data_IF_560696668381
#
_entry.id   IF_560696668381
#
_cell.length_a   1.000
_cell.length_b   1.000
_cell.length_c   1.000
_cell.angle_alpha   90.00
_cell.angle_beta   90.00
_cell.angle_gamma   90.00
#
_symmetry.space_group_name_H-M   'P 1'
#
loop_
_entity.id
_entity.type
_entity.pdbx_description
1 polymer ?
#
# COMPACT_ATOMS: atom_id res chain seq x y z
N UNK A 1 58.23 10.09 31.14
CA UNK A 1 57.05 9.49 31.47
C UNK A 1 55.73 10.22 31.07
N UNK A 2 55.40 8.65 30.30
CA UNK A 2 53.71 9.27 29.47
C UNK A 2 52.80 9.03 30.25
N UNK A 3 51.85 10.05 30.49
CA UNK A 3 50.51 10.29 30.79
C UNK A 3 49.49 10.69 29.35
N UNK A 4 49.12 9.00 29.26
CA UNK A 4 48.25 9.52 27.93
C UNK A 4 46.65 10.15 28.29
N UNK A 5 45.98 10.76 27.37
CA UNK A 5 44.85 11.55 27.97
C UNK A 5 43.47 10.08 27.92
N UNK A 6 42.79 9.84 29.03
CA UNK A 6 41.87 8.64 29.14
C UNK A 6 40.61 9.26 27.90
N UNK A 7 39.58 8.23 27.41
CA UNK A 7 38.33 8.38 27.32
C UNK A 7 37.69 8.26 27.63
N UNK A 8 36.64 9.45 27.37
CA UNK A 8 35.43 10.67 27.99
C UNK A 8 34.54 9.01 27.61
N UNK A 9 33.75 9.18 29.11
CA UNK A 9 32.58 8.01 29.29
C UNK A 9 31.17 8.14 28.01
N UNK A 10 31.11 7.04 27.48
CA UNK A 10 30.02 7.31 26.84
C UNK A 10 28.67 7.10 27.90
N UNK A 11 27.56 8.18 26.92
CA UNK A 11 26.37 8.48 27.35
C UNK A 11 26.05 7.16 26.82
N UNK A 12 24.94 6.29 28.10
CA UNK A 12 24.16 5.30 27.87
C UNK A 12 22.96 5.55 27.08
N UNK A 13 22.81 4.44 26.33
CA UNK A 13 21.35 4.88 25.24
C UNK A 13 20.27 4.24 26.11
N UNK A 14 19.42 5.30 26.48
CA UNK A 14 18.25 4.98 26.79
C UNK A 14 17.14 4.10 25.62
N UNK A 15 16.66 2.58 26.53
CA UNK A 15 15.73 2.82 25.36
C UNK A 15 14.37 3.33 25.20
N UNK A 16 14.67 3.77 23.93
CA UNK A 16 13.02 5.00 23.73
C UNK A 16 11.90 3.88 24.23
N UNK A 17 11.59 4.37 24.83
CA UNK A 17 9.78 3.61 25.50
C UNK A 17 8.96 4.26 23.95
N UNK A 18 8.14 4.30 23.37
CA UNK A 18 7.49 4.86 22.88
C UNK A 18 5.92 5.05 24.07
N UNK A 19 5.62 6.05 23.93
CA UNK A 19 4.62 6.81 25.05
C UNK A 19 2.96 5.97 24.45
N UNK A 20 2.53 5.45 25.65
CA UNK A 20 0.90 4.76 25.60
C UNK A 20 0.48 6.08 24.97
N UNK A 21 -0.10 5.48 23.87
CA UNK A 21 -1.27 6.04 22.83
C UNK A 21 -2.28 6.33 23.21
N UNK A 22 -2.94 7.30 24.28
CA UNK A 22 -4.14 7.36 25.38
C UNK A 22 -4.72 9.04 24.89
N UNK A 23 -4.26 9.44 23.78
CA UNK A 23 -5.10 9.89 22.74
C UNK A 23 -6.24 9.67 22.03
N UNK A 24 -7.72 10.11 22.86
CA UNK A 24 -8.94 9.40 21.60
C UNK A 24 -8.83 10.12 20.79
N UNK A 25 -8.57 9.75 19.89
CA UNK A 25 -8.52 10.75 18.32
C UNK A 25 -10.19 10.51 18.17
N UNK A 26 -10.43 12.21 18.25
CA UNK A 26 -11.83 12.21 17.29
C UNK A 26 -12.42 11.61 16.59
N UNK A 27 -13.60 11.41 16.00
CA UNK A 27 -14.02 10.82 14.71
C UNK A 27 -13.59 10.90 13.38
N UNK A 28 -12.90 10.15 13.15
CA UNK A 28 -11.90 10.42 11.93
C UNK A 28 -13.29 10.05 10.86
N UNK A 29 -13.42 11.30 9.92
CA UNK A 29 -14.16 11.41 9.39
C UNK A 29 -14.22 10.24 7.86
N UNK A 30 -13.28 9.96 7.97
CA UNK A 30 -12.83 8.90 6.90
C UNK A 30 -11.64 7.88 6.95
N UNK A 31 -12.31 6.54 7.55
CA UNK A 31 -10.81 5.47 7.49
C UNK A 31 -10.02 5.11 6.46
N UNK A 32 -8.70 5.04 7.53
CA UNK A 32 -7.46 4.58 6.27
C UNK A 32 -7.67 2.88 5.53
N UNK A 33 -7.27 3.49 4.22
CA UNK A 33 -6.66 2.06 3.50
C UNK A 33 -5.60 0.93 4.39
N UNK A 34 -6.04 0.12 4.61
CA UNK A 34 -5.40 -1.26 4.73
C UNK A 34 -4.60 -1.86 3.94
N UNK A 35 -3.44 -1.87 4.03
CA UNK A 35 -2.77 -2.96 3.14
C UNK A 35 -2.86 -4.43 3.46
N UNK A 36 -2.90 -4.63 4.72
CA UNK A 36 -2.87 -5.75 5.90
C UNK A 36 -1.04 -6.11 6.16
N UNK A 37 -0.87 -6.74 6.23
CA UNK A 37 0.09 -7.63 6.40
C UNK A 37 0.24 -9.73 5.98
N UNK A 38 0.44 -10.16 5.40
CA UNK A 38 0.89 -10.76 4.78
C UNK A 38 2.28 -11.74 5.83
N UNK A 39 1.54 -12.98 6.58
CA UNK A 39 2.50 -13.60 7.41
C UNK A 39 3.21 -15.32 6.63
N UNK A 40 4.25 -15.40 6.15
CA UNK A 40 4.50 -16.80 6.03
C UNK A 40 4.92 -17.79 7.59
N UNK A 41 4.79 -18.16 8.07
CA UNK A 41 5.18 -19.30 8.71
C UNK A 41 5.98 -19.97 8.53
N UNK A 42 6.86 -20.66 9.68
CA UNK A 42 7.82 -21.77 9.40
C UNK A 42 7.25 -22.73 9.27
N UNK A 43 6.32 -23.25 9.93
CA UNK A 43 5.47 -24.23 9.57
C UNK A 43 4.86 -24.27 8.00
N UNK A 44 5.00 -23.62 7.14
CA UNK A 44 4.53 -23.00 5.94
C UNK A 44 3.26 -22.84 5.84
N UNK A 45 2.28 -22.40 6.49
CA UNK A 45 0.76 -21.77 7.33
C UNK A 45 1.13 -20.10 6.38
N UNK A 46 0.70 -19.53 5.60
CA UNK A 46 0.20 -18.53 5.06
C UNK A 46 -1.32 -18.20 6.23
N UNK A 47 -0.76 -16.66 6.44
CA UNK A 47 -1.57 -16.07 6.98
C UNK A 47 -1.88 -14.56 6.46
N UNK A 48 -3.28 -14.00 6.68
CA UNK A 48 -3.15 -12.71 6.75
C UNK A 48 -3.71 -12.04 7.89
N UNK A 49 -2.92 -10.70 8.27
CA UNK A 49 -3.49 -10.14 9.27
C UNK A 49 -4.07 -8.71 9.21
N UNK A 50 -5.11 -8.16 9.43
CA UNK A 50 -5.81 -7.14 9.22
C UNK A 50 -6.75 -6.63 10.22
N UNK A 51 -7.22 -5.38 10.32
CA UNK A 51 -8.05 -5.02 11.29
C UNK A 51 -9.84 -4.87 10.43
N UNK A 52 -10.46 -5.36 11.91
CA UNK A 52 -11.98 -5.59 11.32
C UNK A 52 -12.51 -4.65 12.38
N UNK A 53 -13.72 -3.76 12.18
CA UNK A 53 -14.68 -3.06 13.09
C UNK A 53 -15.70 -4.07 13.27
N UNK A 54 -15.63 -4.74 14.65
CA UNK A 54 -16.81 -5.17 15.37
C UNK A 54 -17.49 -4.00 16.54
N UNK A 55 -19.14 -4.19 16.44
CA UNK A 55 -19.88 -4.09 17.15
C UNK A 55 -19.96 -4.57 18.50
N UNK A 56 -18.88 -3.77 19.74
CA UNK A 56 -18.93 -3.90 20.90
C UNK A 56 -20.38 -4.77 21.79
N UNK A 57 -20.38 -5.15 22.90
CA UNK A 57 -21.30 -5.46 23.52
C UNK A 57 -22.10 -4.56 23.83
N UNK A 58 -21.33 -3.21 24.37
CA UNK A 58 -22.11 -2.02 24.21
C UNK A 58 -22.57 -0.54 23.12
N UNK A 59 -22.48 -1.90 22.08
CA UNK A 59 -22.99 -0.60 21.04
C UNK A 59 -21.66 -0.10 20.07
N UNK A 60 -20.82 0.54 21.19
CA UNK A 60 -19.79 1.17 20.31
C UNK A 60 -18.44 0.19 19.38
N UNK A 61 -18.43 0.74 18.05
CA UNK A 61 -17.68 0.27 17.17
C UNK A 61 -16.20 0.05 17.51
N UNK A 62 -15.21 -1.10 18.06
CA UNK A 62 -14.38 -1.17 18.65
C UNK A 62 -14.05 -2.06 17.31
N UNK A 63 -12.26 -1.38 17.05
CA UNK A 63 -11.58 -1.99 16.09
C UNK A 63 -10.71 -2.97 16.17
N UNK A 64 -10.80 -4.25 16.15
CA UNK A 64 -9.95 -5.37 16.31
C UNK A 64 -9.02 -5.89 15.66
N UNK A 65 -7.71 -6.12 16.00
CA UNK A 65 -6.84 -7.00 15.20
C UNK A 65 -7.35 -8.20 14.83
N UNK A 66 -7.27 -9.18 13.67
CA UNK A 66 -7.46 -10.80 13.08
C UNK A 66 -6.62 -10.88 12.31
N UNK A 67 -6.12 -12.28 12.93
CA UNK A 67 -5.30 -13.40 11.76
C UNK A 67 -6.04 -14.40 11.65
N UNK A 68 -6.12 -14.28 9.82
CA UNK A 68 -6.88 -15.37 9.34
C UNK A 68 -6.38 -16.28 8.42
N UNK A 69 -6.45 -17.65 8.61
CA UNK A 69 -5.59 -18.34 7.67
C UNK A 69 -5.96 -18.37 6.15
N UNK A 70 -4.86 -18.62 5.47
CA UNK A 70 -5.50 -18.63 4.59
C UNK A 70 -5.35 -20.37 3.59
N UNK A 71 -4.12 -21.02 3.99
CA UNK A 71 -4.01 -22.47 3.83
C UNK A 71 -2.66 -22.36 4.11
N UNK A 72 -1.98 -23.74 3.70
CA UNK A 72 -0.09 -23.76 4.13
C UNK A 72 0.14 -24.48 2.85
N UNK A 73 1.23 -24.54 2.48
CA UNK A 73 2.29 -24.52 1.64
C UNK A 73 2.07 -25.89 0.93
N UNK A 74 1.63 -26.79 1.75
CA UNK A 74 0.91 -28.28 1.10
C UNK A 74 -0.47 -27.92 0.40
N UNK A 75 -1.19 -27.13 0.38
CA UNK A 75 -2.73 -27.10 -0.69
C UNK A 75 -2.62 -25.73 -1.47
N UNK A 76 -1.83 -24.50 -1.11
CA UNK A 76 -1.30 -23.31 -2.20
C UNK A 76 -0.26 -23.11 -2.32
N UNK A 77 0.13 -22.58 -3.34
CA UNK A 77 1.02 -21.83 -3.44
C UNK A 77 1.45 -20.59 -2.98
N UNK A 78 2.67 -19.90 -2.57
CA UNK A 78 2.39 -18.63 -2.27
C UNK A 78 2.36 -17.29 -3.34
N UNK A 79 2.19 -17.36 -4.46
CA UNK A 79 1.48 -16.20 -5.21
C UNK A 79 -0.17 -16.53 -5.32
N UNK A 80 -0.98 -17.63 -5.07
CA UNK A 80 -2.15 -17.96 -4.69
C UNK A 80 -2.33 -17.62 -3.66
N UNK A 81 -1.81 -17.77 -2.30
CA UNK A 81 -2.13 -17.67 -0.72
C UNK A 81 -2.09 -15.57 -0.68
N UNK A 82 -1.04 -15.00 -1.85
CA UNK A 82 -0.86 -13.65 -2.09
C UNK A 82 -2.20 -13.14 -2.46
N UNK A 83 -2.68 -13.84 -3.47
CA UNK A 83 -3.69 -13.61 -4.26
C UNK A 83 -5.33 -13.18 -3.77
N UNK A 84 -4.91 -14.43 -2.70
CA UNK A 84 -5.97 -13.88 -1.59
C UNK A 84 -5.85 -13.34 -0.52
N UNK A 85 -4.76 -13.14 -0.17
CA UNK A 85 -5.04 -12.07 0.96
C UNK A 85 -4.81 -10.53 0.32
N UNK A 86 -5.01 -10.19 -0.99
CA UNK A 86 -5.38 -8.86 -1.82
C UNK A 86 -6.49 -9.08 -1.87
N UNK A 87 -7.79 -10.25 -2.19
CA UNK A 87 -8.93 -10.15 -2.24
C UNK A 87 -9.84 -10.03 -0.87
N UNK A 88 -8.97 -10.41 -0.15
CA UNK A 88 -9.70 -10.07 1.76
C UNK A 88 -9.30 -8.35 1.81
N UNK A 89 -8.13 -7.93 1.49
CA UNK A 89 -7.86 -6.81 1.51
C UNK A 89 -8.90 -5.74 1.40
N UNK A 90 -9.35 -6.03 -0.07
CA UNK A 90 -10.07 -5.33 -0.86
C UNK A 90 -11.29 -5.21 -0.29
N UNK A 91 -11.79 -6.72 -0.36
CA UNK A 91 -13.00 -6.70 0.40
C UNK A 91 -13.40 -6.11 2.18
N UNK A 92 -12.25 -5.91 2.66
CA UNK A 92 -12.04 -5.12 3.73
C UNK A 92 -11.82 -3.56 3.63
N UNK A 93 -11.57 -2.95 2.62
CA UNK A 93 -11.45 -1.92 2.35
C UNK A 93 -12.65 -1.35 2.10
N UNK A 94 -13.39 -2.07 1.08
CA UNK A 94 -14.59 -1.72 0.92
C UNK A 94 -15.37 -1.29 1.75
N UNK A 95 -15.57 -2.70 2.43
CA UNK A 95 -16.85 -2.81 3.99
C UNK A 95 -16.51 -1.67 4.97
N UNK A 96 -15.07 -0.92 4.67
CA UNK A 96 -15.11 0.30 5.68
C UNK A 96 -14.86 1.49 4.74
N UNK A 97 -15.51 1.63 3.55
CA UNK A 97 -15.66 3.17 3.12
C UNK A 97 -13.98 3.22 2.98
N UNK A 98 -12.57 2.40 2.90
CA UNK A 98 -11.26 2.85 2.85
C UNK A 98 -11.34 3.04 1.20
N UNK A 99 -10.62 4.23 0.96
CA UNK A 99 -10.45 4.24 -0.53
C UNK A 99 -8.33 4.41 -0.50
N UNK A 100 -8.21 3.13 -1.09
CA UNK A 100 -6.97 3.27 -1.26
C UNK A 100 -6.57 5.19 -1.43
N UNK A 101 -5.06 5.06 -1.27
CA UNK A 101 -4.23 6.18 -1.12
C UNK A 101 -3.96 6.39 -2.99
N UNK A 102 -4.68 7.46 -3.48
CA UNK A 102 -4.19 7.51 -5.19
C UNK A 102 -2.55 7.79 -5.08
N UNK A 103 -1.97 7.55 -5.86
CA UNK A 103 -0.40 7.71 -5.89
C UNK A 103 -0.61 9.49 -6.36
N UNK A 104 0.03 10.12 -5.01
CA UNK A 104 0.28 11.52 -5.47
C UNK A 104 0.89 11.80 -6.83
N UNK A 105 0.36 12.98 -7.58
CA UNK A 105 0.68 13.46 -8.24
C UNK A 105 1.56 12.48 -10.17
N UNK A 106 0.32 11.95 -10.33
CA UNK A 106 0.87 10.92 -11.74
C UNK A 106 -0.66 10.98 -12.25
N UNK A 107 -0.67 11.86 -12.82
CA UNK A 107 -1.95 12.10 -14.12
C UNK A 107 -1.87 11.51 -15.23
N UNK A 108 -2.30 11.11 -16.50
CA UNK A 108 -2.52 10.47 -17.22
C UNK A 108 -1.17 10.86 -18.47
N UNK A 109 -0.95 12.50 -18.33
CA UNK A 109 -0.14 13.13 -19.19
C UNK A 109 1.20 12.82 -18.04
N UNK A 110 1.73 12.72 -17.29
CA UNK A 110 2.74 11.84 -16.30
C UNK A 110 2.81 10.28 -17.10
N UNK A 111 1.85 9.54 -17.02
CA UNK A 111 1.92 8.10 -17.88
C UNK A 111 2.39 8.16 -18.77
N UNK A 112 1.81 9.23 -20.15
CA UNK A 112 2.51 9.12 -21.28
C UNK A 112 3.68 9.83 -21.41
N UNK A 113 4.13 10.83 -20.94
CA UNK A 113 5.87 11.06 -20.46
C UNK A 113 7.03 10.27 -20.82
N UNK A 114 6.36 9.28 -19.40
CA UNK A 114 6.96 8.16 -19.09
C UNK A 114 7.22 7.65 -19.89
N UNK A 115 6.17 6.79 -20.48
CA UNK A 115 6.12 5.70 -21.60
C UNK A 115 6.50 6.51 -22.76
N UNK A 116 6.70 7.55 -23.37
CA UNK A 116 8.20 8.35 -24.30
C UNK A 116 9.12 8.49 -24.29
N UNK A 117 9.63 8.03 -22.92
CA UNK A 117 11.30 8.09 -22.06
C UNK A 117 11.29 6.62 -22.05
N UNK A 118 10.98 5.81 -21.49
CA UNK A 118 11.41 4.44 -21.34
C UNK A 118 11.01 3.58 -22.22
N UNK A 119 9.92 3.59 -23.07
CA UNK A 119 9.39 2.41 -24.12
C UNK A 119 9.49 3.32 -25.17
N UNK A 120 9.34 4.29 -25.90
CA UNK A 120 9.12 4.52 -27.35
C UNK A 120 10.55 4.55 -27.96
N UNK A 121 11.56 4.59 -27.25
CA UNK A 121 13.02 4.88 -27.83
C UNK A 121 13.34 2.87 -28.40
N UNK A 122 12.36 1.90 -27.83
CA UNK A 122 12.48 0.16 -27.95
C UNK A 122 11.44 0.06 -29.13
N UNK A 123 10.63 0.90 -29.30
CA UNK A 123 9.93 0.86 -30.63
C UNK A 123 10.03 1.02 -31.65
N UNK A 124 9.72 0.91 -33.34
CA UNK A 124 9.60 0.64 -34.52
C UNK A 124 9.08 2.69 -34.57
N UNK A 125 10.07 3.45 -35.50
CA UNK A 125 9.87 4.91 -35.40
C UNK A 125 8.38 4.73 -35.49
N UNK A 126 7.12 4.05 -36.85
CA UNK A 126 6.05 3.71 -37.60
C UNK A 126 5.20 3.55 -35.98
N UNK A 127 5.35 2.59 -35.58
CA UNK A 127 4.53 2.53 -34.38
C UNK A 127 4.61 3.20 -33.20
N UNK A 128 5.52 4.36 -32.91
CA UNK A 128 5.68 5.29 -31.79
C UNK A 128 4.98 6.31 -32.62
N UNK A 129 4.99 7.16 -33.81
CA UNK A 129 4.10 7.39 -34.68
C UNK A 129 3.20 7.21 -34.39
N UNK A 130 2.10 6.25 -34.61
CA UNK A 130 1.07 5.74 -34.74
C UNK A 130 -0.11 5.94 -33.19
N UNK A 131 1.19 5.39 -32.64
CA UNK A 131 0.91 5.63 -30.67
C UNK A 131 0.82 7.12 -30.47
N UNK A 132 1.85 7.94 -30.79
CA UNK A 132 1.46 9.38 -30.54
C UNK A 132 0.37 10.34 -31.22
N UNK A 133 0.18 9.73 -32.41
CA UNK A 133 -1.01 10.80 -33.33
C UNK A 133 -2.63 9.90 -32.25
N UNK A 134 -2.64 9.20 -32.09
CA UNK A 134 -4.00 8.24 -31.55
C UNK A 134 -3.46 8.66 -30.04
N UNK A 135 -2.73 9.15 -29.54
CA UNK A 135 -2.83 9.48 -27.87
C UNK A 135 -2.88 11.22 -28.03
N UNK A 136 -2.39 11.69 -29.22
CA UNK A 136 -2.45 13.19 -29.46
C UNK A 136 -4.10 13.97 -29.61
N UNK A 137 -4.92 12.99 -30.42
CA UNK A 137 -5.83 12.97 -30.80
C UNK A 137 -7.01 12.29 -30.18
N UNK A 138 -7.16 11.71 -29.37
CA UNK A 138 -8.46 10.48 -28.80
C UNK A 138 -8.38 10.84 -27.32
N UNK A 139 -6.73 10.44 -26.74
CA UNK A 139 -6.90 10.08 -25.40
C UNK A 139 -6.24 11.75 -24.33
N UNK A 140 -5.44 12.27 -24.98
CA UNK A 140 -4.76 13.15 -24.06
C UNK A 140 -6.26 14.45 -23.97
N UNK A 141 -6.97 14.48 -25.05
CA UNK A 141 -7.56 15.87 -24.86
C UNK A 141 -8.79 15.84 -23.74
N UNK A 142 -8.94 14.50 -23.59
CA UNK A 142 -10.36 13.73 -22.76
C UNK A 142 -9.52 13.53 -21.31
N UNK A 143 -8.70 12.71 -21.09
CA UNK A 143 -7.82 12.55 -19.89
C UNK A 143 -6.60 13.11 -19.39
N UNK A 144 -5.86 13.84 -20.37
CA UNK A 144 -4.71 14.19 -19.97
C UNK A 144 -4.57 14.58 -18.37
N UNK A 145 -5.18 15.22 -17.63
CA UNK A 145 -5.45 15.77 -16.09
C UNK A 145 -6.04 14.95 -15.37
N UNK A 146 -6.56 13.75 -15.89
CA UNK A 146 -7.42 12.51 -14.83
C UNK A 146 -6.19 11.80 -14.09
N UNK A 147 -6.34 11.76 -13.07
CA UNK A 147 -5.70 10.64 -12.22
C UNK A 147 -5.83 9.06 -12.03
N UNK A 148 -5.18 8.34 -11.98
CA UNK A 148 -5.18 6.78 -12.76
C UNK A 148 -6.59 6.61 -11.94
N UNK A 149 -6.60 6.93 -10.87
CA UNK A 149 -7.95 6.79 -9.48
C UNK A 149 -9.45 7.12 -10.39
N UNK A 150 -9.34 8.04 -11.51
CA UNK A 150 -10.72 8.69 -11.82
C UNK A 150 -10.71 8.04 -12.97
N UNK A 151 -10.18 7.22 -13.61
CA UNK A 151 -9.91 6.22 -14.90
C UNK A 151 -11.15 5.13 -14.48
N UNK A 152 -11.24 4.71 -13.30
CA UNK A 152 -11.87 3.37 -12.74
C UNK A 152 -11.07 2.54 -12.93
N UNK A 153 -10.02 2.53 -13.32
CA UNK A 153 -8.97 1.13 -12.98
C UNK A 153 -9.01 0.70 -11.77
N UNK A 154 -9.98 -0.21 -11.40
CA UNK A 154 -9.43 -0.94 -10.12
C UNK A 154 -8.74 -1.99 -10.58
#
# INVERSE_FOLDING_TARGET
MAIAPQPAPVLDSAPATPPPNTGRRGPVARRRFQKGCFIMEANGGFYSQFYIDAVGPDGATVTKQVKKFLGNISQMSERAARREHARIMDDVNFKRGSIAPAPKGRTFADAVNNWRSAIAPNLSPGTVRAYESNLRTHIMPRFAQCTLHEMGVH
#
